data_IF_710494040212
#
_entry.id   IF_710494040212
#
_cell.length_a   1.000
_cell.length_b   1.000
_cell.length_c   1.000
_cell.angle_alpha   90.00
_cell.angle_beta   90.00
_cell.angle_gamma   90.00
#
_symmetry.space_group_name_H-M   'P 1'
#
loop_
_entity.id
_entity.type
_entity.pdbx_description
1 polymer ?
#
# COMPACT_ATOMS: atom_id res chain seq x y z
N UNK A 1 -26.98 -21.18 -43.92
CA UNK A 1 -27.65 -19.88 -43.17
C UNK A 1 -27.66 -20.35 -42.04
N UNK A 2 -27.04 -19.69 -41.23
CA UNK A 2 -27.35 -19.03 -39.62
C UNK A 2 -28.09 -20.49 -38.57
N UNK A 3 -26.84 -21.02 -37.62
CA UNK A 3 -26.99 -21.58 -36.42
C UNK A 3 -27.87 -20.55 -35.53
N UNK A 4 -28.93 -20.60 -35.28
CA UNK A 4 -29.51 -19.73 -33.97
C UNK A 4 -29.09 -20.09 -32.28
N UNK A 5 -28.46 -19.32 -32.62
CA UNK A 5 -27.67 -19.38 -30.80
C UNK A 5 -28.64 -19.34 -30.29
N UNK A 6 -29.43 -19.87 -28.86
CA UNK A 6 -30.09 -19.69 -27.73
C UNK A 6 -29.37 -18.80 -26.82
N UNK A 7 -29.48 -17.58 -27.06
CA UNK A 7 -29.53 -16.60 -25.43
C UNK A 7 -29.33 -17.52 -24.61
N UNK A 8 -28.99 -17.60 -23.19
CA UNK A 8 -29.19 -17.78 -22.02
C UNK A 8 -29.85 -17.07 -21.50
N UNK A 9 -31.24 -17.29 -21.02
CA UNK A 9 -32.44 -17.28 -20.37
C UNK A 9 -31.81 -16.71 -19.21
N UNK A 10 -32.07 -14.94 -18.37
CA UNK A 10 -32.00 -14.55 -17.78
C UNK A 10 -32.17 -15.20 -16.43
N UNK A 11 -31.85 -15.97 -15.80
CA UNK A 11 -31.83 -16.57 -14.27
C UNK A 11 -32.22 -15.25 -13.40
N UNK A 12 -33.22 -15.21 -13.49
CA UNK A 12 -33.46 -14.29 -11.84
C UNK A 12 -33.01 -14.66 -10.58
N UNK A 13 -32.40 -14.77 -9.79
CA UNK A 13 -31.35 -15.49 -8.79
C UNK A 13 -33.07 -15.20 -8.07
N UNK A 14 -33.15 -16.58 -7.32
CA UNK A 14 -34.29 -16.33 -6.22
C UNK A 14 -33.92 -14.92 -5.12
N UNK A 15 -35.13 -14.36 -4.47
CA UNK A 15 -34.56 -13.28 -3.52
C UNK A 15 -34.40 -13.98 -2.48
N UNK A 16 -34.58 -15.24 -1.78
CA UNK A 16 -34.20 -15.78 -0.62
C UNK A 16 -32.61 -15.97 -0.59
N UNK A 17 -31.94 -16.59 -1.96
CA UNK A 17 -30.71 -16.66 -2.07
C UNK A 17 -29.50 -15.41 -2.20
N UNK A 18 -30.24 -14.05 -2.69
CA UNK A 18 -30.14 -12.98 -2.63
C UNK A 18 -29.66 -12.06 -1.09
N UNK A 19 -30.88 -12.95 -0.30
CA UNK A 19 -30.54 -12.53 0.74
C UNK A 19 -29.92 -13.04 2.00
N UNK A 20 -29.91 -14.42 1.42
CA UNK A 20 -28.74 -15.43 2.52
C UNK A 20 -27.08 -14.92 1.68
N UNK A 21 -26.80 -14.56 0.72
CA UNK A 21 -25.67 -14.15 -0.01
C UNK A 21 -25.13 -12.81 0.65
N UNK A 22 -26.11 -11.58 0.97
CA UNK A 22 -25.89 -10.14 1.60
C UNK A 22 -25.81 -10.81 3.20
N UNK A 23 -26.80 -11.50 4.05
CA UNK A 23 -26.33 -12.27 5.09
C UNK A 23 -25.17 -12.64 5.16
N UNK A 24 -24.67 -13.45 4.48
CA UNK A 24 -22.98 -13.98 4.37
C UNK A 24 -21.79 -13.14 4.73
N UNK A 25 -22.10 -12.42 3.81
CA UNK A 25 -21.32 -11.08 3.08
C UNK A 25 -21.18 -9.75 4.15
N UNK A 26 -22.40 -9.31 5.00
CA UNK A 26 -22.59 -8.47 5.90
C UNK A 26 -21.62 -9.28 6.95
N UNK A 27 -22.23 -10.49 7.49
CA UNK A 27 -21.28 -11.08 8.69
C UNK A 27 -19.58 -11.20 7.98
N UNK A 28 -19.50 -11.83 6.68
CA UNK A 28 -17.86 -11.23 6.70
C UNK A 28 -17.13 -10.16 6.74
N UNK A 29 -17.93 -9.27 6.47
CA UNK A 29 -17.68 -7.66 6.44
C UNK A 29 -17.39 -7.42 7.97
N UNK A 30 -18.47 -8.02 8.68
CA UNK A 30 -18.57 -7.22 10.79
C UNK A 30 -17.50 -8.22 11.10
N UNK A 31 -16.93 -9.09 10.43
CA UNK A 31 -16.03 -10.02 11.12
C UNK A 31 -14.45 -9.38 10.79
N UNK A 32 -14.63 -9.38 9.43
CA UNK A 32 -13.51 -8.72 8.86
C UNK A 32 -12.89 -6.69 9.39
N UNK A 33 -14.55 -6.41 9.95
CA UNK A 33 -14.54 -4.98 10.75
C UNK A 33 -13.58 -5.15 12.29
N UNK A 34 -14.38 -5.98 12.97
CA UNK A 34 -13.73 -6.38 14.06
C UNK A 34 -12.57 -6.86 13.95
N UNK A 35 -11.64 -7.83 13.11
CA UNK A 35 -10.69 -8.31 13.53
C UNK A 35 -9.95 -7.29 12.75
N UNK A 36 -10.05 -6.10 12.05
CA UNK A 36 -9.17 -4.62 11.71
C UNK A 36 -9.31 -3.88 13.09
N UNK A 37 -10.19 -3.89 13.65
CA UNK A 37 -10.23 -3.11 15.27
C UNK A 37 -9.60 -3.64 16.00
N UNK A 38 -9.03 -5.36 16.04
CA UNK A 38 -8.20 -5.75 17.13
C UNK A 38 -6.94 -5.88 16.71
N UNK A 39 -6.44 -5.84 15.18
CA UNK A 39 -5.05 -5.34 14.74
C UNK A 39 -4.61 -3.87 15.08
N UNK A 40 -5.74 -2.79 14.74
CA UNK A 40 -5.47 -1.99 14.91
C UNK A 40 -5.31 -1.42 16.65
N UNK A 41 -6.16 -2.00 17.53
CA UNK A 41 -5.74 -1.70 18.76
C UNK A 41 -4.42 -2.57 19.64
N UNK A 42 -3.98 -3.74 18.49
CA UNK A 42 -2.70 -4.22 18.65
C UNK A 42 -1.21 -3.39 18.77
N UNK A 43 -1.89 -2.68 17.29
CA UNK A 43 -0.71 -1.78 17.01
C UNK A 43 -0.58 -0.14 17.79
N UNK A 44 -1.85 -0.30 18.35
CA UNK A 44 -2.22 0.98 18.96
C UNK A 44 -1.55 0.95 20.64
N UNK A 45 -1.57 -0.68 21.11
CA UNK A 45 -1.16 -0.63 22.16
C UNK A 45 0.19 -0.93 22.08
N UNK A 46 1.26 -1.47 21.09
CA UNK A 46 2.54 -1.53 20.97
C UNK A 46 3.29 -0.10 21.04
N UNK A 47 3.69 -0.37 22.31
CA UNK A 47 4.61 1.13 22.72
C UNK A 47 6.12 1.04 22.33
N UNK A 48 6.40 -0.43 21.94
CA UNK A 48 7.96 -0.66 21.59
C UNK A 48 8.27 0.28 20.20
N UNK A 49 9.45 -0.58 19.88
CA UNK A 49 9.99 -0.07 18.41
C UNK A 49 9.33 -1.39 17.31
N UNK A 50 8.85 -0.87 16.12
CA UNK A 50 8.47 -1.80 15.48
C UNK A 50 9.72 -2.53 15.09
N UNK A 51 9.88 -3.85 14.73
CA UNK A 51 10.81 -4.44 14.14
C UNK A 51 11.08 -4.37 12.90
N UNK A 52 12.40 -4.44 12.60
CA UNK A 52 12.71 -3.92 10.97
C UNK A 52 12.14 -4.66 9.98
N UNK A 53 12.28 -5.64 10.26
CA UNK A 53 11.56 -7.00 9.40
C UNK A 53 9.87 -6.88 9.22
N UNK A 54 9.20 -6.17 10.50
CA UNK A 54 8.14 -6.38 9.95
C UNK A 54 6.80 -5.50 9.53
N UNK A 55 5.75 -6.49 8.59
CA UNK A 55 4.89 -6.05 7.49
C UNK A 55 4.23 -4.64 8.00
N UNK A 56 4.44 -4.12 9.33
CA UNK A 56 3.52 -2.65 9.55
C UNK A 56 4.84 -1.63 9.65
N UNK A 57 6.17 -2.05 9.64
CA UNK A 57 7.37 -0.89 9.74
C UNK A 57 6.98 0.43 9.74
N UNK A 58 5.91 0.70 8.50
CA UNK A 58 5.60 2.27 7.66
C UNK A 58 4.15 2.57 7.96
N UNK A 59 3.60 1.69 8.48
CA UNK A 59 1.81 1.21 8.50
C UNK A 59 1.66 3.70 9.63
N UNK A 60 2.54 4.01 10.23
CA UNK A 60 1.99 5.26 10.87
C UNK A 60 3.03 6.29 9.90
N UNK A 61 3.94 6.21 9.23
CA UNK A 61 4.47 7.44 8.54
C UNK A 61 4.00 7.70 7.32
N UNK A 62 4.02 8.82 7.11
CA UNK A 62 3.78 9.80 5.80
C UNK A 62 4.54 8.75 4.32
N UNK A 63 4.50 8.69 3.16
CA UNK A 63 5.25 8.05 2.06
C UNK A 63 6.57 8.75 2.22
N UNK A 64 6.85 9.77 2.59
CA UNK A 64 7.83 10.45 2.62
C UNK A 64 9.23 10.28 3.75
N UNK A 65 8.54 9.79 4.85
CA UNK A 65 9.23 9.42 5.90
C UNK A 65 9.31 8.11 6.00
N UNK A 66 8.63 7.16 5.13
CA UNK A 66 8.86 6.21 4.82
C UNK A 66 10.13 5.67 4.13
N UNK A 67 9.75 6.87 2.81
CA UNK A 67 11.19 6.30 2.16
C UNK A 67 12.46 6.71 2.97
N UNK A 68 12.49 7.78 3.44
CA UNK A 68 13.74 8.19 4.19
C UNK A 68 14.05 7.24 5.24
N UNK A 69 12.96 6.69 5.91
CA UNK A 69 13.59 5.53 7.03
C UNK A 69 13.97 4.32 6.60
N UNK A 70 13.45 4.03 5.38
CA UNK A 70 14.06 2.90 4.22
C UNK A 70 15.59 3.23 4.12
N UNK A 71 16.23 4.22 3.29
CA UNK A 71 17.06 4.96 3.06
C UNK A 71 18.14 5.18 3.88
N UNK A 72 17.35 5.37 5.25
CA UNK A 72 18.46 5.68 6.38
C UNK A 72 18.83 4.48 6.64
N UNK A 73 18.28 2.80 6.76
CA UNK A 73 18.63 1.51 7.30
C UNK A 73 19.61 0.69 5.80
N UNK A 74 18.72 1.40 4.65
CA UNK A 74 20.28 0.91 3.59
C UNK A 74 21.63 1.86 3.05
N UNK A 75 22.16 1.37 2.89
CA UNK A 75 23.36 1.77 2.69
C UNK A 75 23.61 2.05 0.95
N UNK A 76 23.16 1.74 0.37
CA UNK A 76 22.22 1.53 -0.87
C UNK A 76 21.31 2.84 -1.79
N UNK A 77 22.13 3.12 -2.82
CA UNK A 77 20.68 3.75 -4.06
C UNK A 77 19.68 3.13 -3.87
N UNK A 78 18.40 3.33 -4.11
CA UNK A 78 17.82 2.29 -4.24
C UNK A 78 16.59 2.90 -5.34
N UNK A 79 16.15 2.27 -6.49
CA UNK A 79 14.57 2.18 -7.32
C UNK A 79 13.68 2.54 -6.90
N UNK A 80 12.99 3.79 -7.58
CA UNK A 80 11.77 4.02 -7.43
C UNK A 80 10.66 2.89 -7.08
N UNK A 81 11.10 2.04 -7.82
CA UNK A 81 10.29 0.28 -8.22
C UNK A 81 10.39 -0.49 -6.57
N UNK A 82 11.90 -0.36 -6.01
CA UNK A 82 11.79 -1.40 -5.22
C UNK A 82 11.47 -0.63 -3.83
N UNK A 83 11.84 0.75 -4.09
CA UNK A 83 11.20 1.87 -2.41
C UNK A 83 9.91 1.56 -2.44
N UNK A 84 9.23 1.53 -3.31
CA UNK A 84 7.25 1.26 -3.72
C UNK A 84 7.16 -0.77 -3.27
N UNK A 85 7.40 -1.81 -3.31
CA UNK A 85 7.72 -2.68 -2.87
C UNK A 85 8.38 -2.89 -1.83
N UNK A 86 8.89 -2.31 -0.87
CA UNK A 86 9.49 -2.29 0.10
C UNK A 86 8.46 -1.29 1.14
N UNK A 87 7.82 -0.09 0.72
CA UNK A 87 6.34 0.11 1.25
C UNK A 87 5.72 -0.72 1.92
N UNK A 88 5.26 -1.19 0.26
CA UNK A 88 3.98 -2.46 -0.05
C UNK A 88 3.99 -3.17 1.37
N UNK A 89 5.52 -3.77 1.22
CA UNK A 89 5.68 -5.12 2.29
C UNK A 89 5.65 -4.39 3.56
N UNK A 90 6.18 -3.16 3.80
CA UNK A 90 5.93 -2.59 5.15
C UNK A 90 4.55 -1.90 5.68
N UNK A 91 3.41 -1.91 5.12
CA UNK A 91 2.02 -1.85 5.17
C UNK A 91 2.09 -0.44 5.03
N UNK A 92 3.01 0.55 4.46
CA UNK A 92 2.20 1.97 3.58
C UNK A 92 1.21 1.66 3.05
N UNK A 93 0.86 2.74 3.24
CA UNK A 93 -1.17 3.32 2.71
C UNK A 93 -0.88 3.83 1.82
N UNK A 94 -1.04 3.75 0.39
CA UNK A 94 -1.10 4.09 -0.56
C UNK A 94 -2.61 5.03 -0.83
N UNK A 95 -2.60 6.39 -0.92
CA UNK A 95 -4.09 6.71 -1.64
C UNK A 95 -4.56 6.06 -2.83
N UNK A 96 -6.13 6.17 -3.06
CA UNK A 96 -6.65 5.56 -4.15
C UNK A 96 -6.57 6.44 -5.45
N UNK A 97 -6.22 7.34 -5.37
CA UNK A 97 -6.10 8.61 -6.35
C UNK A 97 -4.88 8.69 -7.19
N UNK A 98 -3.84 7.91 -7.06
CA UNK A 98 -2.61 8.13 -7.59
C UNK A 98 -2.03 6.58 -7.99
N UNK A 99 -1.66 6.11 -8.98
CA UNK A 99 -0.43 4.70 -8.62
C UNK A 99 0.39 5.11 -7.37
N UNK A 100 1.14 4.18 -6.68
CA UNK A 100 1.59 3.99 -5.67
C UNK A 100 3.25 4.71 -6.33
N UNK A 101 3.88 3.99 -7.18
CA UNK A 101 4.89 5.21 -8.11
C UNK A 101 4.98 6.49 -8.36
N UNK A 102 3.58 6.92 -9.02
CA UNK A 102 3.25 8.43 -8.63
C UNK A 102 3.68 8.91 -6.99
N UNK A 103 3.21 8.47 -6.28
CA UNK A 103 3.15 9.08 -4.89
C UNK A 103 4.37 8.67 -4.42
N UNK A 104 5.10 8.19 -4.45
CA UNK A 104 6.94 8.14 -4.13
C UNK A 104 7.11 8.62 -4.85
N UNK A 105 7.40 8.76 -6.53
CA UNK A 105 7.65 9.85 -7.50
C UNK A 105 8.09 11.04 -6.80
N UNK A 106 6.68 11.73 -6.62
CA UNK A 106 6.04 12.71 -6.29
C UNK A 106 7.34 13.52 -4.69
N UNK A 107 7.29 11.80 -3.79
CA UNK A 107 7.24 12.14 -2.69
C UNK A 107 8.66 12.49 -2.47
N UNK A 108 9.20 11.67 -3.12
CA UNK A 108 11.29 11.70 -3.55
C UNK A 108 11.67 12.98 -4.06
N UNK A 109 10.60 13.59 -5.00
CA UNK A 109 10.95 15.00 -5.89
C UNK A 109 10.71 15.96 -5.02
N UNK A 110 9.89 16.33 -3.71
CA UNK A 110 9.79 17.09 -2.92
C UNK A 110 11.09 17.12 -2.09
N UNK A 111 11.66 15.41 -1.53
CA UNK A 111 12.71 15.48 -0.21
C UNK A 111 13.91 16.00 -0.79
N UNK A 112 13.78 16.06 -2.62
CA UNK A 112 15.14 16.28 -2.75
C UNK A 112 15.39 17.80 -3.22
N UNK A 113 13.71 18.51 -3.62
CA UNK A 113 13.81 20.10 -3.36
C UNK A 113 14.41 20.36 -2.11
N UNK A 114 14.07 19.65 -0.51
CA UNK A 114 14.32 20.47 0.38
C UNK A 114 15.61 19.60 0.86
N UNK A 115 16.75 19.20 -0.09
CA UNK A 115 17.78 18.54 -0.06
C UNK A 115 18.00 17.54 0.82
N UNK A 116 16.60 16.82 1.27
CA UNK A 116 17.44 15.72 2.03
C UNK A 116 17.84 14.02 1.36
N UNK A 117 16.92 14.33 0.08
CA UNK A 117 17.74 13.24 -0.53
C UNK A 117 18.49 13.66 -1.87
N UNK A 118 18.74 13.00 -2.88
CA UNK A 118 19.73 13.32 -4.15
C UNK A 118 18.93 12.43 -5.28
N UNK A 119 19.37 12.90 -6.08
CA UNK A 119 19.30 11.52 -7.45
C UNK A 119 20.81 11.36 -7.72
N UNK A 120 20.78 10.04 -7.88
CA UNK A 120 22.07 9.45 -8.17
C UNK A 120 22.24 9.15 -9.35
N UNK A 121 21.63 9.28 -10.23
CA UNK A 121 22.10 9.18 -11.80
C UNK A 121 20.70 10.37 -12.58
N UNK A 122 21.55 10.68 -13.49
CA UNK A 122 20.82 11.58 -14.56
C UNK A 122 19.50 11.24 -15.49
N UNK A 123 19.03 9.86 -15.36
CA UNK A 123 17.66 9.41 -15.35
C UNK A 123 16.48 9.47 -14.12
N UNK A 124 16.83 9.97 -13.33
CA UNK A 124 16.06 10.45 -11.94
C UNK A 124 15.43 9.01 -11.57
N UNK A 125 15.97 8.29 -11.56
CA UNK A 125 15.15 6.32 -11.09
C UNK A 125 16.09 5.83 -10.18
N UNK A 126 17.58 6.33 -9.47
CA UNK A 126 17.98 6.00 -7.53
C UNK A 126 18.16 7.23 -7.32
N UNK A 127 17.69 6.78 -6.06
CA UNK A 127 17.52 8.06 -4.83
C UNK A 127 18.38 7.46 -3.48
N UNK A 128 19.10 8.35 -3.02
CA UNK A 128 20.10 8.09 -1.78
C UNK A 128 19.96 9.15 -1.23
N UNK A 129 20.12 8.62 0.25
CA UNK A 129 20.16 9.95 1.07
C UNK A 129 20.94 11.51 0.98
N UNK A 130 20.48 12.39 0.74
CA UNK A 130 21.76 13.51 0.44
C UNK A 130 22.50 13.33 2.35
N UNK A 131 23.63 12.92 1.82
CA UNK A 131 24.79 12.93 2.93
C UNK A 131 24.71 13.98 3.05
N UNK A 132 24.54 14.74 4.74
CA UNK A 132 24.98 16.17 5.37
C UNK A 132 26.16 15.87 5.36
N UNK A 133 27.65 16.52 4.78
CA UNK A 133 28.68 16.61 4.93
C UNK A 133 28.68 17.52 5.88
#
# INVERSE_FOLDING_TARGET
>A
MAQKKKQPKNRKVPQDIRESALAHLAAGYKDAVLLTSEFKRSIDSFSGPIPPDSPVRYLRLSVGDAVMAFLGSTSKPQSLDSLVHELEAGGCIFGAIKSPQEIVSKSVAAYVQMGRLRWVNKSKTLVALAVVL
#
